data_IF_599266771516
#
_entry.id   IF_599266771516
#
_cell.length_a   1.000
_cell.length_b   1.000
_cell.length_c   1.000
_cell.angle_alpha   90.00
_cell.angle_beta   90.00
_cell.angle_gamma   90.00
#
_symmetry.space_group_name_H-M   'P 1'
#
loop_
_entity.id
_entity.type
_entity.pdbx_description
1 polymer ?
#
# COMPACT_ATOMS: atom_id res chain seq x y z
N UNK A 1 -2.73 13.46 -6.28
CA UNK A 1 -3.04 12.66 -6.25
C UNK A 1 -2.82 11.90 -5.28
N UNK A 2 -2.94 11.50 -4.52
CA UNK A 2 -2.70 11.02 -3.12
C UNK A 2 -3.04 9.75 -3.21
N UNK A 3 -3.38 8.65 -4.24
CA UNK A 3 -3.64 7.53 -4.42
C UNK A 3 -2.91 6.24 -3.51
N UNK A 4 -1.50 7.21 -3.41
CA UNK A 4 -0.48 6.67 -2.15
C UNK A 4 -1.19 6.15 -1.14
N UNK A 5 -1.90 7.18 -0.63
CA UNK A 5 -2.10 7.39 0.83
C UNK A 5 -3.39 7.02 1.30
N UNK A 6 -4.47 7.09 0.16
CA UNK A 6 -5.66 6.30 0.04
C UNK A 6 -5.63 4.64 0.18
N UNK A 7 -4.44 4.33 -0.37
CA UNK A 7 -4.31 2.88 -0.63
C UNK A 7 -3.59 2.63 0.52
N UNK A 8 -2.64 2.79 1.01
CA UNK A 8 -2.19 2.43 2.19
C UNK A 8 -3.39 2.62 3.52
N UNK A 9 -4.23 3.21 3.53
CA UNK A 9 -5.11 3.42 5.02
C UNK A 9 -6.34 2.22 4.23
N UNK A 10 -6.41 2.22 2.94
CA UNK A 10 -7.40 0.87 2.86
C UNK A 10 -6.80 -0.63 2.82
N UNK A 11 -5.19 -0.50 2.66
CA UNK A 11 -4.87 -1.74 2.52
C UNK A 11 -4.49 -1.93 4.46
N UNK A 12 -4.60 -0.98 5.50
CA UNK A 12 -4.52 -1.22 6.35
C UNK A 12 -5.75 -1.60 7.18
N UNK A 13 -6.77 -1.26 7.04
CA UNK A 13 -7.76 -1.28 7.14
C UNK A 13 -8.19 -2.57 6.92
N UNK A 14 -8.13 -3.30 5.40
CA UNK A 14 -8.29 -4.65 5.61
C UNK A 14 -7.53 -5.46 5.81
N UNK A 15 -6.80 -5.39 6.50
CA UNK A 15 -5.70 -6.29 7.94
C UNK A 15 -5.67 -5.76 8.66
N UNK A 16 -6.89 -5.12 9.54
CA UNK A 16 -7.12 -5.06 10.59
C UNK A 16 -6.68 -3.77 11.75
N UNK A 17 -5.32 -3.39 11.02
CA UNK A 17 -4.44 -2.93 11.64
C UNK A 17 -4.49 -1.42 12.09
N UNK A 18 -4.25 -1.26 12.99
CA UNK A 18 -4.16 0.29 13.44
C UNK A 18 -2.80 1.27 13.01
N UNK A 19 -3.19 2.97 12.93
CA UNK A 19 -1.92 3.03 12.34
C UNK A 19 -0.68 3.04 13.32
N UNK A 20 -1.31 3.01 14.54
CA UNK A 20 0.01 2.17 15.45
C UNK A 20 0.81 1.16 15.27
N UNK A 21 -0.11 0.03 15.03
CA UNK A 21 0.29 -1.29 14.50
C UNK A 21 1.14 -0.99 13.52
N UNK A 22 0.80 -0.46 12.30
CA UNK A 22 1.49 -0.13 11.26
C UNK A 22 3.08 0.25 11.03
N UNK A 23 2.32 1.28 12.03
CA UNK A 23 3.83 2.09 12.31
C UNK A 23 4.85 1.04 13.09
N UNK A 24 4.66 0.48 13.99
CA UNK A 24 5.37 -0.42 14.91
C UNK A 24 6.16 -1.55 13.79
N UNK A 25 5.14 -1.70 13.04
CA UNK A 25 5.82 -2.90 12.03
C UNK A 25 6.94 -2.69 10.96
N UNK A 26 6.61 -1.06 10.84
CA UNK A 26 7.80 -0.80 10.17
C UNK A 26 8.88 0.15 10.65
N UNK A 27 8.60 0.31 12.06
CA UNK A 27 9.65 0.85 12.11
C UNK A 27 9.51 2.37 12.35
N UNK A 28 8.46 2.95 12.36
CA UNK A 28 8.67 4.75 12.32
C UNK A 28 7.26 5.11 13.25
N UNK A 29 6.94 6.54 13.12
CA UNK A 29 6.22 7.07 14.09
C UNK A 29 4.72 6.57 13.84
N UNK A 30 3.78 6.77 14.73
CA UNK A 30 2.07 6.97 14.21
C UNK A 30 2.26 8.36 13.22
N UNK A 31 2.38 9.14 13.46
CA UNK A 31 2.46 10.44 12.96
C UNK A 31 3.16 10.17 11.29
N UNK A 32 3.98 9.64 11.56
CA UNK A 32 4.11 9.02 9.93
C UNK A 32 2.86 8.53 8.95
N UNK A 33 3.23 7.49 9.61
CA UNK A 33 1.92 6.74 9.02
C UNK A 33 0.85 8.02 9.32
N UNK A 34 0.05 8.89 9.71
CA UNK A 34 -0.93 9.73 9.40
C UNK A 34 -0.78 10.35 8.56
N UNK A 35 0.38 10.83 8.67
CA UNK A 35 1.14 12.33 7.32
C UNK A 35 0.99 11.55 5.65
N UNK A 36 1.02 10.37 5.75
CA UNK A 36 1.26 9.31 4.13
C UNK A 36 -0.35 9.45 4.16
N UNK A 37 -0.93 9.16 5.04
CA UNK A 37 -2.78 8.53 4.52
C UNK A 37 -3.53 10.12 4.29
N UNK A 38 -2.84 10.95 4.98
CA UNK A 38 -3.74 12.50 4.58
C UNK A 38 -3.06 12.97 3.82
N UNK A 39 -1.99 12.45 3.10
CA UNK A 39 -1.10 13.46 1.71
C UNK A 39 -0.12 14.11 2.08
N UNK A 40 -0.09 14.42 3.93
CA UNK A 40 1.16 15.44 3.86
C UNK A 40 2.07 15.46 3.14
N UNK A 41 2.97 14.47 3.66
CA UNK A 41 4.16 13.61 3.28
C UNK A 41 3.90 12.19 2.84
N UNK A 42 4.83 11.75 1.52
CA UNK A 42 4.49 10.76 1.06
C UNK A 42 5.79 9.80 1.78
N UNK A 43 5.64 8.43 1.31
CA UNK A 43 6.91 7.56 1.99
C UNK A 43 7.92 7.48 0.78
N UNK A 44 8.82 7.24 1.41
CA UNK A 44 9.96 6.90 0.25
C UNK A 44 10.13 5.46 -0.46
N UNK A 45 10.81 5.60 -1.61
CA UNK A 45 10.38 4.15 -2.34
C UNK A 45 11.08 2.92 -1.37
N UNK A 46 12.16 2.83 -0.44
CA UNK A 46 12.41 1.88 0.84
C UNK A 46 11.09 1.86 1.66
N UNK A 47 10.71 2.89 1.59
CA UNK A 47 9.25 2.43 3.23
C UNK A 47 8.39 2.20 2.13
N UNK A 48 8.25 2.43 1.67
CA UNK A 48 7.04 1.73 -0.02
C UNK A 48 7.08 0.02 -0.19
N UNK A 49 8.47 0.12 -0.11
CA UNK A 49 8.77 -1.57 -0.18
C UNK A 49 8.13 -2.18 0.49
N UNK A 50 8.90 -1.72 2.10
CA UNK A 50 8.82 -2.14 3.63
C UNK A 50 6.78 -1.80 3.92
N UNK A 51 6.25 -1.54 2.82
CA UNK A 51 4.98 -0.65 3.14
C UNK A 51 4.50 -2.40 2.60
N UNK A 52 4.73 -2.52 1.40
CA UNK A 52 4.13 -3.87 0.35
C UNK A 52 4.46 -5.12 1.32
N UNK A 53 5.15 -4.84 2.04
CA UNK A 53 5.93 -6.24 2.53
C UNK A 53 4.80 -6.48 3.75
N UNK A 54 4.99 -5.29 4.52
CA UNK A 54 4.28 -5.66 5.62
C UNK A 54 2.51 -5.89 5.52
N UNK A 55 2.23 -5.62 4.26
CA UNK A 55 1.03 -6.26 3.82
C UNK A 55 0.59 -7.45 3.05
N UNK A 56 2.12 -7.89 2.68
CA UNK A 56 2.23 -9.03 1.32
C UNK A 56 1.47 -8.88 0.36
N UNK A 57 1.70 -7.64 -0.33
CA UNK A 57 1.46 -7.75 -1.24
C UNK A 57 2.22 -7.11 -1.87
N UNK A 58 2.04 -6.50 -3.81
CA UNK A 58 3.27 -6.00 -4.69
C UNK A 58 2.77 -4.60 -4.17
N UNK A 59 4.30 -3.74 -4.14
CA UNK A 59 4.17 -2.44 -4.72
C UNK A 59 3.33 -1.70 -4.88
N UNK A 60 3.12 -2.19 -6.20
CA UNK A 60 2.41 -1.73 -7.03
C UNK A 60 0.62 -1.34 -6.32
N UNK A 61 0.34 -2.28 -5.68
CA UNK A 61 -1.18 -2.39 -4.90
C UNK A 61 -0.76 -0.91 -4.13
N UNK A 62 0.29 -0.53 -3.39
CA UNK A 62 0.49 0.80 -2.41
C UNK A 62 0.44 1.44 -3.81
N UNK A 63 1.25 1.87 -4.63
CA UNK A 63 1.49 3.19 -5.26
C UNK A 63 0.07 3.02 -6.59
N UNK A 64 -0.89 2.27 -7.10
CA UNK A 64 -1.74 2.30 -7.92
C UNK A 64 -2.97 1.77 -7.48
N UNK A 65 -3.07 1.41 -6.51
CA UNK A 65 -4.23 0.40 -5.86
C UNK A 65 -4.72 -0.82 -6.46
N UNK A 66 -3.85 -1.33 -7.40
CA UNK A 66 -4.14 -2.94 -7.79
C UNK A 66 -2.93 -3.49 -8.66
N UNK A 67 -2.51 -4.57 -8.60
CA UNK A 67 -1.19 -5.89 -8.37
C UNK A 67 -1.38 -5.49 -9.87
N UNK A 68 0.00 -6.40 -10.05
CA UNK A 68 0.80 -6.93 -11.53
C UNK A 68 -0.53 -7.84 -11.66
N UNK A 69 -0.87 -8.88 -10.66
CA UNK A 69 -1.50 -9.78 -10.95
C UNK A 69 -3.29 -10.01 -11.41
N UNK A 70 -3.56 -8.87 -11.00
CA UNK A 70 -4.79 -8.28 -11.39
C UNK A 70 -4.91 -8.16 -12.87
N UNK A 71 -4.41 -7.09 -13.19
CA UNK A 71 -4.20 -7.15 -14.90
C UNK A 71 -3.94 -8.21 -15.31
N UNK A 72 -2.79 -8.94 -14.90
CA UNK A 72 -2.36 -10.12 -15.61
C UNK A 72 -3.94 -10.92 -16.14
N UNK A 73 -4.34 -10.77 -15.26
CA UNK A 73 -6.04 -11.89 -14.88
C UNK A 73 -6.76 -11.07 -15.64
N UNK A 74 -7.07 -10.10 -16.03
CA UNK A 74 -7.73 -9.59 -16.94
C UNK A 74 -7.62 -9.70 -18.43
N UNK A 75 -5.95 -9.32 -18.49
CA UNK A 75 -5.71 -10.28 -19.76
C UNK A 75 -5.95 -11.49 -20.00
N UNK A 76 -5.44 -12.19 -19.53
CA UNK A 76 -5.70 -13.51 -19.56
C UNK A 76 -6.73 -13.87 -20.08
N UNK A 77 -8.07 -13.50 -19.55
CA UNK A 77 -9.24 -13.36 -19.34
C UNK A 77 -9.03 -13.13 -21.29
N UNK A 78 -8.93 -12.41 -21.63
CA UNK A 78 -8.66 -12.63 -23.24
C UNK A 78 -7.91 -13.49 -23.89
N UNK A 79 -7.00 -13.58 -23.48
CA UNK A 79 -6.03 -14.50 -23.81
C UNK A 79 -6.22 -15.36 -24.13
N UNK A 80 -5.97 -16.08 -24.70
CA UNK A 80 -5.52 -16.48 -24.39
C UNK A 80 -5.84 -16.87 -24.86
N UNK A 81 -5.03 -16.91 -25.27
CA UNK A 81 -4.32 -17.07 -25.59
C UNK A 81 -4.28 -17.45 -26.02
#
# INVERSE_FOLDING_TARGET
MNGIGKNIKKLRKERALSQEQLAERLHVTRQAVSSWETGKNQPDIETLESIAAVFDTDILMVLYGRSRQEESGEKKGAQRK
#
